data_IF_584127398891
#
_entry.id   IF_584127398891
#
_cell.length_a   1.000
_cell.length_b   1.000
_cell.length_c   1.000
_cell.angle_alpha   90.00
_cell.angle_beta   90.00
_cell.angle_gamma   90.00
#
_symmetry.space_group_name_H-M   'P 1'
#
loop_
_entity.id
_entity.type
_entity.pdbx_description
1 polymer ?
#
# COMPACT_ATOMS: atom_id res chain seq x y z
N UNK A 1 17.04 -5.87 28.95
CA UNK A 1 17.31 -6.40 27.03
C UNK A 1 16.12 -6.38 26.34
N UNK A 2 15.22 -5.25 26.50
CA UNK A 2 13.74 -5.09 25.84
C UNK A 2 13.95 -3.85 25.31
N UNK A 3 14.72 -3.05 25.21
CA UNK A 3 14.79 -1.75 24.55
C UNK A 3 14.87 -1.21 23.27
N UNK A 4 15.24 -2.31 22.13
CA UNK A 4 15.73 -2.36 21.13
C UNK A 4 14.68 -2.96 20.20
N UNK A 5 13.43 -2.59 19.61
CA UNK A 5 12.38 -3.61 19.51
C UNK A 5 12.91 -3.21 17.60
N UNK A 6 14.23 -2.52 17.16
CA UNK A 6 14.23 -2.36 15.80
C UNK A 6 15.43 -2.73 15.10
N UNK A 7 15.92 -3.90 15.46
CA UNK A 7 17.24 -4.51 15.77
C UNK A 7 17.13 -5.54 14.50
N UNK A 8 15.90 -5.78 13.67
CA UNK A 8 15.92 -6.14 12.45
C UNK A 8 14.48 -4.93 11.73
N UNK A 9 14.47 -4.39 10.82
CA UNK A 9 13.93 -3.55 9.98
C UNK A 9 13.66 -3.96 8.43
N UNK A 10 12.96 -4.55 8.20
CA UNK A 10 12.52 -5.05 7.06
C UNK A 10 11.47 -4.23 6.05
N UNK A 11 11.72 -3.93 4.85
CA UNK A 11 10.68 -2.92 4.03
C UNK A 11 10.24 -3.87 3.51
N UNK A 12 8.89 -4.08 3.49
CA UNK A 12 8.03 -4.41 2.27
C UNK A 12 7.53 -3.47 1.12
N UNK A 13 7.91 -3.30 -0.02
CA UNK A 13 7.78 -2.05 -1.24
C UNK A 13 6.19 -3.08 -2.20
N UNK A 14 5.05 -2.17 -2.20
CA UNK A 14 3.99 -2.83 -2.98
C UNK A 14 3.54 -1.38 -3.87
N UNK A 15 3.68 -1.79 -5.24
CA UNK A 15 3.00 -0.75 -6.05
C UNK A 15 1.80 -0.02 -5.58
N UNK A 16 0.74 -0.49 -5.38
CA UNK A 16 -0.91 -0.10 -5.42
C UNK A 16 -0.93 0.25 -3.84
N UNK A 17 -1.95 0.94 -3.64
CA UNK A 17 -2.45 1.19 -1.97
C UNK A 17 -3.11 0.18 -1.34
N UNK A 18 -3.92 -0.62 -2.56
CA UNK A 18 -5.27 -1.75 -2.63
C UNK A 18 -4.11 -2.81 -1.35
N UNK A 19 -3.19 -2.92 -2.33
CA UNK A 19 -2.41 -4.15 -2.09
C UNK A 19 -2.07 -4.73 -0.73
N UNK A 20 -1.80 -3.37 0.23
CA UNK A 20 -1.51 -3.46 1.50
C UNK A 20 -2.42 -4.43 2.15
N UNK A 21 -3.30 -4.45 2.10
CA UNK A 21 -4.35 -5.42 2.96
C UNK A 21 -4.30 -7.21 2.63
N UNK A 22 -4.02 -7.39 1.17
CA UNK A 22 -3.17 -8.72 1.17
C UNK A 22 -2.00 -8.83 2.06
N UNK A 23 -0.84 -7.91 1.90
CA UNK A 23 -0.06 -8.12 2.73
C UNK A 23 -0.05 -8.27 4.35
N UNK A 24 -1.00 -7.50 4.87
CA UNK A 24 -1.55 -7.44 6.04
C UNK A 24 -2.23 -9.04 6.91
N UNK A 25 -3.08 -8.84 6.09
CA UNK A 25 -3.36 -11.03 6.03
C UNK A 25 -2.50 -11.72 6.13
N UNK A 26 -1.35 -11.31 4.54
CA UNK A 26 0.16 -12.48 4.75
C UNK A 26 0.41 -12.68 5.97
N UNK A 27 1.09 -11.50 6.87
CA UNK A 27 1.71 -11.57 7.99
C UNK A 27 0.47 -11.53 9.20
N UNK A 28 -0.03 -11.10 9.29
CA UNK A 28 -1.05 -11.16 10.51
C UNK A 28 -1.22 -12.85 10.58
N UNK A 29 -1.24 -13.42 9.47
CA UNK A 29 -1.24 -15.14 9.10
C UNK A 29 0.03 -15.86 9.47
N UNK A 30 0.91 -15.48 9.12
CA UNK A 30 2.36 -15.78 9.54
C UNK A 30 2.94 -15.54 10.94
N UNK A 31 2.88 -14.54 11.15
CA UNK A 31 3.68 -13.81 12.76
C UNK A 31 2.50 -13.48 13.93
N UNK A 32 3.04 -13.69 15.00
CA UNK A 32 2.03 -13.01 15.83
C UNK A 32 2.92 -11.64 16.25
N UNK A 33 1.88 -10.58 15.81
CA UNK A 33 1.74 -9.45 15.62
C UNK A 33 1.57 -8.94 17.39
N UNK A 34 2.81 -7.66 17.64
CA UNK A 34 2.74 -7.78 19.01
C UNK A 34 1.95 -6.43 18.96
N UNK A 35 2.44 -5.52 17.98
CA UNK A 35 1.84 -4.17 17.82
C UNK A 35 1.86 -3.92 16.10
N UNK A 36 0.80 -3.15 15.72
CA UNK A 36 0.33 -2.84 14.60
C UNK A 36 -0.08 -1.05 14.35
N UNK A 37 0.91 -0.36 13.89
CA UNK A 37 0.41 1.41 13.57
C UNK A 37 0.88 1.93 12.22
N UNK A 38 -0.51 1.73 11.94
CA UNK A 38 -0.85 2.94 10.56
C UNK A 38 -0.59 4.44 11.09
N UNK A 39 0.63 4.65 10.29
CA UNK A 39 1.09 6.28 10.20
C UNK A 39 0.20 6.34 8.79
N UNK A 40 -0.78 7.98 8.41
CA UNK A 40 -1.37 8.55 7.54
C UNK A 40 -1.31 10.09 8.11
N UNK A 41 -1.23 10.94 6.54
CA UNK A 41 -1.66 12.49 7.06
C UNK A 41 -3.11 12.36 6.92
N UNK A 42 -3.60 14.08 7.58
CA UNK A 42 -4.71 14.53 8.00
C UNK A 42 -5.52 14.90 6.12
N UNK A 43 -6.74 14.05 5.92
CA UNK A 43 -6.92 14.00 4.81
C UNK A 43 -7.25 12.92 3.89
N UNK A 44 -6.49 11.77 3.90
CA UNK A 44 -6.50 10.71 3.63
C UNK A 44 -7.52 9.84 4.69
N UNK A 45 -7.58 8.56 3.64
CA UNK A 45 -8.68 8.20 4.09
C UNK A 45 -8.12 6.81 5.00
N UNK A 46 -8.90 6.41 6.28
CA UNK A 46 -8.34 6.05 7.75
C UNK A 46 -9.57 4.65 7.84
N UNK A 47 -10.61 4.97 7.08
CA UNK A 47 -11.71 4.18 7.20
C UNK A 47 -11.38 2.68 7.56
N UNK A 48 -10.41 1.63 6.70
CA UNK A 48 -10.15 0.56 6.22
C UNK A 48 -9.34 0.13 7.86
N UNK A 49 -8.58 1.13 8.05
CA UNK A 49 -7.96 0.68 9.25
C UNK A 49 -7.97 0.66 10.14
N UNK A 50 -9.40 1.51 10.48
CA UNK A 50 -10.38 1.42 12.07
C UNK A 50 -11.55 0.36 12.22
N UNK A 51 -11.56 -0.06 10.92
CA UNK A 51 -12.67 -1.38 10.82
C UNK A 51 -11.24 -2.56 11.24
N UNK A 52 -10.16 -2.63 11.06
CA UNK A 52 -9.07 -3.54 11.43
C UNK A 52 -8.53 -3.44 12.76
N UNK A 53 -9.37 -2.17 13.70
CA UNK A 53 -8.84 -1.89 14.66
C UNK A 53 -7.45 -1.52 14.48
N UNK A 54 -6.78 -0.75 13.86
CA UNK A 54 -5.46 -0.83 13.83
C UNK A 54 -5.30 0.89 14.19
N UNK A 55 -3.80 0.80 15.11
CA UNK A 55 -4.23 2.42 15.88
C UNK A 55 -3.20 3.44 14.91
N UNK A 56 -3.85 3.97 14.53
CA UNK A 56 -3.86 5.27 13.28
C UNK A 56 -2.69 6.62 14.67
N UNK A 57 -1.83 6.71 13.92
CA UNK A 57 -0.94 8.13 13.65
C UNK A 57 -0.67 8.81 12.95
N UNK A 58 -1.46 10.48 12.97
CA UNK A 58 -1.81 11.19 12.32
C UNK A 58 -0.35 12.25 12.63
N UNK A 59 0.38 12.16 11.23
CA UNK A 59 1.92 12.80 10.92
C UNK A 59 1.53 14.15 10.04
N UNK A 60 1.36 15.14 11.03
CA UNK A 60 1.30 16.67 10.19
C UNK A 60 2.83 16.69 8.91
N UNK A 61 3.79 15.29 9.14
CA UNK A 61 4.54 16.05 7.93
C UNK A 61 4.82 15.35 6.51
N UNK A 62 3.21 14.64 6.86
CA UNK A 62 2.46 13.50 5.92
C UNK A 62 3.43 12.47 5.49
N UNK A 63 3.91 12.42 6.25
CA UNK A 63 4.78 10.32 5.89
C UNK A 63 3.56 9.13 6.66
N UNK A 64 3.78 8.71 5.77
CA UNK A 64 2.81 7.70 5.48
C UNK A 64 3.33 6.30 5.46
N UNK A 65 2.86 5.25 6.60
CA UNK A 65 3.58 3.79 6.42
C UNK A 65 3.03 3.08 7.48
N UNK A 66 2.40 1.78 6.91
CA UNK A 66 2.22 0.79 8.12
C UNK A 66 3.06 -0.01 8.76
N UNK A 67 3.50 -0.19 10.27
CA UNK A 67 4.54 -0.43 10.46
C UNK A 67 3.65 -1.96 11.49
N UNK A 68 4.52 -2.66 11.77
CA UNK A 68 4.45 -3.88 11.93
C UNK A 68 5.42 -4.48 13.15
N UNK A 69 4.86 -4.62 14.34
CA UNK A 69 5.79 -5.37 15.34
C UNK A 69 5.31 -6.21 15.37
N UNK A 70 6.34 -7.43 15.07
CA UNK A 70 6.11 -9.40 15.13
C UNK A 70 7.15 -10.06 16.01
N UNK A 71 7.01 -10.95 16.41
CA UNK A 71 7.63 -11.70 17.35
C UNK A 71 8.08 -13.04 16.19
N UNK A 72 9.18 -13.60 16.17
CA UNK A 72 9.39 -14.42 15.51
C UNK A 72 10.88 -15.47 16.22
N UNK A 73 10.83 -16.91 15.66
CA UNK A 73 12.04 -17.14 16.56
C UNK A 73 12.88 -18.24 15.56
N UNK A 74 13.92 -17.63 15.00
CA UNK A 74 14.37 -17.93 13.77
C UNK A 74 15.60 -19.12 14.28
N UNK A 75 15.74 -19.01 15.79
CA UNK A 75 16.28 -20.16 16.92
C UNK A 75 15.33 -20.45 18.18
N UNK A 76 16.02 -20.97 18.84
CA UNK A 76 15.48 -21.03 20.38
C UNK A 76 14.48 -19.80 21.08
N UNK A 77 15.64 -18.80 20.49
CA UNK A 77 15.29 -16.98 20.89
C UNK A 77 14.21 -16.52 20.17
N UNK A 78 13.64 -15.40 21.15
CA UNK A 78 12.68 -14.65 20.52
C UNK A 78 13.14 -13.85 20.20
N UNK A 79 12.99 -13.32 19.23
CA UNK A 79 13.36 -12.19 18.61
C UNK A 79 12.37 -11.36 17.81
N UNK A 80 12.44 -9.85 17.93
CA UNK A 80 11.36 -8.79 17.06
C UNK A 80 11.66 -8.09 16.15
N UNK A 81 11.02 -7.96 15.22
CA UNK A 81 11.14 -7.23 14.10
C UNK A 81 9.98 -5.94 13.21
N UNK A 82 11.02 -5.21 12.88
CA UNK A 82 9.64 -4.23 12.41
C UNK A 82 9.70 -4.30 10.55
N UNK A 83 8.77 -4.50 10.54
CA UNK A 83 8.09 -4.55 9.00
C UNK A 83 7.00 -3.42 8.45
N UNK A 84 8.21 -2.49 7.70
CA UNK A 84 7.69 -1.11 7.15
C UNK A 84 6.92 -1.27 5.80
N UNK A 85 5.94 -1.43 5.71
CA UNK A 85 4.65 -1.73 4.21
C UNK A 85 4.46 -0.54 4.46
N UNK A 86 5.07 0.15 2.57
CA UNK A 86 4.74 1.24 1.85
C UNK A 86 4.93 1.38 0.48
N UNK A 87 4.18 1.89 0.09
CA UNK A 87 4.30 2.00 -1.90
C UNK A 87 5.72 2.60 -1.93
N UNK A 88 6.33 2.28 -3.05
CA UNK A 88 7.41 2.64 -3.65
C UNK A 88 7.47 4.20 -3.70
N UNK A 89 5.92 5.08 -3.98
CA UNK A 89 6.01 6.63 -3.70
C UNK A 89 6.29 6.87 -2.59
N UNK A 90 5.85 6.13 -1.48
CA UNK A 90 5.26 6.49 0.23
C UNK A 90 7.35 6.37 0.29
N UNK A 91 8.02 5.19 -0.08
CA UNK A 91 9.33 5.20 0.43
C UNK A 91 10.14 5.72 -0.49
N UNK A 92 9.96 6.28 -1.29
CA UNK A 92 10.91 7.24 -2.29
C UNK A 92 11.05 8.66 -1.55
N UNK A 93 9.70 8.95 -0.98
CA UNK A 93 9.25 10.23 -0.33
C UNK A 93 9.67 10.16 1.26
N UNK A 94 9.46 9.11 1.79
CA UNK A 94 10.54 8.77 2.73
C UNK A 94 12.12 9.27 3.16
N UNK A 95 12.69 8.34 2.34
CA UNK A 95 13.87 8.56 1.79
C UNK A 95 14.74 9.71 1.75
N UNK A 96 14.09 10.25 1.01
CA UNK A 96 14.42 11.55 0.59
C UNK A 96 13.85 12.62 1.97
N UNK A 97 13.02 12.38 2.66
CA UNK A 97 12.53 13.68 3.77
C UNK A 97 13.37 12.96 5.11
N UNK A 98 13.96 11.97 4.40
CA UNK A 98 14.88 11.58 6.09
C UNK A 98 16.01 11.72 5.72
N UNK A 99 16.79 11.58 4.35
CA UNK A 99 17.92 12.09 3.80
C UNK A 99 18.13 13.82 3.95
N UNK A 100 17.25 14.32 3.76
CA UNK A 100 17.60 16.02 3.87
C UNK A 100 17.36 16.25 5.39
N UNK A 101 16.68 15.84 6.32
CA UNK A 101 16.38 16.10 7.73
C UNK A 101 17.48 15.91 8.59
N UNK A 102 18.22 14.74 8.14
CA UNK A 102 19.04 14.18 8.65
C UNK A 102 19.92 15.05 9.19
N UNK A 103 20.96 15.87 7.73
CA UNK A 103 21.49 16.82 7.12
C UNK A 103 21.30 17.95 7.80
N UNK A 104 20.83 18.32 8.55
CA UNK A 104 20.29 19.32 9.22
C UNK A 104 19.29 19.29 10.63
N UNK A 105 20.10 19.91 11.88
CA UNK A 105 19.72 19.72 12.94
C UNK A 105 18.10 20.31 13.53
N UNK A 106 17.80 21.38 12.92
CA UNK A 106 16.55 21.75 12.10
C UNK A 106 16.35 22.31 10.62
N UNK A 107 15.36 21.96 10.19
CA UNK A 107 15.17 21.55 8.26
C UNK A 107 14.52 23.38 7.92
N UNK A 108 15.09 24.03 7.38
CA UNK A 108 15.00 25.38 6.68
C UNK A 108 13.42 25.36 6.32
N UNK A 109 12.93 26.78 6.96
CA UNK A 109 11.12 26.69 6.33
C UNK A 109 10.95 26.51 4.79
N UNK A 110 11.72 27.02 4.33
CA UNK A 110 11.92 26.71 2.71
C UNK A 110 11.71 25.55 2.71
N UNK A 111 12.53 24.62 2.81
CA UNK A 111 12.82 23.35 2.32
C UNK A 111 11.69 21.87 3.35
N UNK A 112 11.18 22.97 4.36
CA UNK A 112 10.31 21.90 4.83
C UNK A 112 9.00 21.78 3.94
N UNK A 113 8.98 23.24 3.49
CA UNK A 113 7.26 23.90 2.43
C UNK A 113 7.89 23.04 1.17
N UNK A 114 8.49 22.96 0.69
CA UNK A 114 9.24 22.23 -0.43
C UNK A 114 9.17 20.62 -0.44
N UNK A 115 9.46 20.35 0.66
CA UNK A 115 8.87 18.89 0.96
C UNK A 115 7.52 18.27 1.09
N UNK A 116 6.51 18.98 1.95
CA UNK A 116 5.36 18.48 2.02
C UNK A 116 4.92 19.24 0.81
N UNK A 117 5.29 19.83 -0.03
CA UNK A 117 4.56 19.63 -1.65
C UNK A 117 4.67 18.63 -2.34
N UNK A 118 6.40 18.12 -2.63
CA UNK A 118 6.49 16.77 -2.73
C UNK A 118 6.18 15.27 -2.35
N UNK A 119 6.04 15.72 -0.95
CA UNK A 119 4.96 14.79 0.12
C UNK A 119 3.84 14.56 -0.99
N UNK A 120 3.05 15.71 -0.89
CA UNK A 120 1.50 16.13 -1.77
C UNK A 120 1.61 15.15 -3.02
N UNK A 121 2.66 15.21 -3.52
CA UNK A 121 2.94 14.66 -5.22
C UNK A 121 2.95 13.51 -4.86
N UNK A 122 3.90 12.88 -4.20
CA UNK A 122 4.18 11.41 -4.09
C UNK A 122 2.85 10.69 -3.86
N UNK A 123 1.92 11.21 -2.59
CA UNK A 123 0.84 10.59 -2.19
C UNK A 123 -0.46 10.89 -3.62
N UNK A 124 -0.51 11.70 -4.09
CA UNK A 124 -1.27 12.06 -5.66
C UNK A 124 -1.02 10.79 -6.48
N UNK A 125 0.22 10.41 -6.67
CA UNK A 125 1.22 9.86 -7.56
C UNK A 125 0.70 8.09 -6.98
N UNK A 126 0.77 7.92 -6.22
CA UNK A 126 -0.08 6.60 -5.56
C UNK A 126 -1.15 6.49 -5.83
N UNK A 127 -2.42 7.42 -5.55
CA UNK A 127 -3.80 7.49 -5.59
C UNK A 127 -4.19 7.33 -7.12
N UNK A 128 -3.28 8.12 -8.08
CA UNK A 128 -3.14 8.14 -9.57
C UNK A 128 -2.75 6.49 -10.01
N UNK A 129 -1.79 6.32 -9.50
CA UNK A 129 -1.15 4.76 -9.55
C UNK A 129 -2.76 3.40 -9.12
N UNK A 130 -2.98 3.62 -8.57
CA UNK A 130 -3.84 2.63 -7.77
C UNK A 130 -5.36 3.11 -8.68
N UNK A 131 -6.00 4.25 -9.28
CA UNK A 131 -6.87 4.22 -9.76
C UNK A 131 -6.59 4.08 -11.53
N UNK A 132 -5.51 4.12 -12.10
CA UNK A 132 -5.16 3.53 -13.67
C UNK A 132 -5.06 1.98 -13.23
N UNK A 133 -4.55 1.53 -12.28
CA UNK A 133 -4.28 0.00 -12.10
C UNK A 133 -6.23 -0.85 -12.21
N UNK A 134 -6.90 0.41 -11.46
CA UNK A 134 -8.30 -0.08 -10.90
C UNK A 134 -9.31 -0.02 -12.32
N UNK A 135 -8.91 0.71 -13.46
CA UNK A 135 -9.86 1.46 -14.64
C UNK A 135 -8.76 0.14 -15.59
N UNK A 136 -7.90 -0.34 -15.36
CA UNK A 136 -7.41 -1.43 -16.38
C UNK A 136 -8.07 -2.65 -16.03
N UNK A 137 -7.95 -3.05 -14.62
CA UNK A 137 -8.92 -4.07 -14.47
C UNK A 137 -10.32 -3.94 -14.67
N UNK A 138 -11.23 -2.62 -14.82
CA UNK A 138 -12.71 -2.61 -15.07
C UNK A 138 -12.60 -2.45 -16.76
N UNK A 139 -11.71 -2.44 -17.17
CA UNK A 139 -11.50 -2.24 -18.88
C UNK A 139 -11.96 -3.72 -19.37
N UNK A 140 -10.78 -4.27 -18.86
CA UNK A 140 -10.33 -6.11 -18.76
C UNK A 140 -11.16 -6.68 -18.91
N UNK A 141 -12.17 -7.11 -17.72
CA UNK A 141 -13.67 -7.04 -17.28
C UNK A 141 -14.81 -6.93 -18.20
N UNK A 142 -14.86 -5.93 -18.96
CA UNK A 142 -15.94 -5.36 -19.72
C UNK A 142 -15.53 -6.24 -21.12
N UNK A 143 -14.04 -6.09 -21.20
CA UNK A 143 -13.64 -6.39 -22.77
C UNK A 143 -14.02 -7.96 -22.98
N UNK A 144 -13.97 -8.83 -21.63
CA UNK A 144 -13.83 -9.91 -21.64
C UNK A 144 -15.72 -10.56 -22.15
N UNK A 145 -16.20 -9.65 -21.29
CA UNK A 145 -17.78 -10.13 -20.86
C UNK A 145 -18.52 -9.18 -22.86
N UNK A 146 -17.76 -8.57 -23.12
CA UNK A 146 -17.88 -8.31 -24.82
C UNK A 146 -18.25 -9.17 -25.52
N UNK A 147 -16.73 -9.95 -25.59
CA UNK A 147 -16.24 -10.97 -26.00
C UNK A 147 -17.27 -12.38 -25.83
N UNK A 148 -17.06 -12.98 -24.87
CA UNK A 148 -18.40 -13.78 -24.90
C UNK A 148 -19.33 -13.82 -25.56
N UNK A 149 -20.42 -12.51 -25.51
CA UNK A 149 -21.53 -11.62 -25.66
C UNK A 149 -21.43 -11.77 -27.01
N UNK A 150 -20.46 -11.63 -27.94
CA UNK A 150 -20.02 -11.71 -29.84
C UNK A 150 -19.57 -13.09 -29.79
N UNK A 151 -19.27 -13.99 -29.12
CA UNK A 151 -19.18 -15.26 -29.11
C UNK A 151 -20.24 -16.13 -29.12
N UNK A 152 -20.94 -15.65 -27.83
CA UNK A 152 -22.97 -16.18 -27.85
C UNK A 152 -23.67 -15.85 -28.95
N UNK A 153 -23.68 -14.70 -29.61
CA UNK A 153 -24.26 -14.45 -30.58
C UNK A 153 -23.89 -15.28 -32.16
N UNK A 154 -22.49 -15.38 -32.44
CA UNK A 154 -21.98 -16.06 -33.49
C UNK A 154 -22.65 -17.21 -33.66
N UNK A 155 -22.40 -18.04 -32.25
CA UNK A 155 -22.89 -19.25 -31.73
C UNK A 155 -24.43 -19.50 -32.61
N UNK A 156 -25.65 -18.55 -31.99
CA UNK A 156 -26.68 -18.29 -32.55
C UNK A 156 -27.09 -18.12 -33.98
N UNK A 157 -26.16 -17.18 -34.26
CA UNK A 157 -26.18 -16.73 -36.07
C UNK A 157 -26.35 -18.07 -36.98
N UNK A 158 -25.17 -19.21 -36.46
CA UNK A 158 -24.76 -20.38 -37.14
C UNK A 158 -25.90 -21.15 -36.98
N UNK A 159 -26.14 -20.95 -35.79
CA UNK A 159 -27.62 -22.33 -35.47
C UNK A 159 -28.24 -21.94 -36.12
N UNK A 160 -28.92 -20.77 -36.55
CA UNK A 160 -30.26 -19.95 -36.95
C UNK A 160 -30.05 -20.42 -38.93
N UNK A 161 -28.75 -19.83 -38.85
CA UNK A 161 -28.45 -20.20 -40.19
C UNK A 161 -28.37 -21.78 -40.81
N UNK A 162 -28.21 -22.77 -40.11
CA UNK A 162 -28.25 -24.25 -40.19
C UNK A 162 -29.62 -24.46 -40.51
N UNK A 163 -30.80 -23.53 -39.49
CA UNK A 163 -32.45 -24.14 -39.94
C UNK A 163 -33.15 -23.54 -41.01
N UNK A 164 -32.20 -22.61 -41.83
CA UNK A 164 -32.99 -21.85 -43.01
C UNK A 164 -32.28 -22.43 -44.26
N UNK A 165 -31.28 -23.95 -44.24
CA UNK A 165 -31.25 -24.54 -45.33
C UNK A 165 -31.94 -26.18 -44.61
#
# INVERSE_FOLDING_TARGET
KEEITDLIGIRAIHIFKEDWEDIHSFIASTWKIIEITANVRDGDDKQRFEELNIKINSRKSGYRSVHYLIEFFPTSQRVIAEIQVRTIFEEGYGEIDHQLRYSHKEIPAILASNLLLFNRIAGSSDEMASFINLLNKNLTEIKDEYEKTITLKDEIIKELQSKLK
#
